data_IF_436806326447
#
_entry.id   IF_436806326447
#
_cell.length_a   1.000
_cell.length_b   1.000
_cell.length_c   1.000
_cell.angle_alpha   90.00
_cell.angle_beta   90.00
_cell.angle_gamma   90.00
#
_symmetry.space_group_name_H-M   'P 1'
#
loop_
_entity.id
_entity.type
_entity.pdbx_description
1 polymer ?
#
# COMPACT_ATOMS: atom_id res chain seq x y z
N UNK A 1 7.07 -8.64 6.83
CA UNK A 1 7.24 -7.09 5.98
C UNK A 1 7.09 -8.16 4.38
N UNK A 2 6.16 -7.30 3.68
CA UNK A 2 5.82 -7.18 2.48
C UNK A 2 6.96 -6.36 2.01
N UNK A 3 8.19 -6.51 1.58
CA UNK A 3 9.50 -5.75 1.06
C UNK A 3 8.70 -5.25 0.08
N UNK A 4 8.69 -4.22 -0.57
CA UNK A 4 8.51 -3.58 -1.58
C UNK A 4 10.15 -4.16 -2.23
N UNK A 5 9.97 -4.91 -3.63
CA UNK A 5 11.46 -5.34 -3.70
C UNK A 5 11.03 -4.60 -5.67
N UNK A 6 11.25 -3.15 -5.68
CA UNK A 6 11.07 -2.80 -6.88
C UNK A 6 12.37 -2.91 -7.33
N UNK A 7 13.05 -3.75 -8.21
CA UNK A 7 14.67 -4.11 -8.83
C UNK A 7 15.35 -2.18 -9.24
N UNK A 8 16.10 -2.02 -8.72
CA UNK A 8 16.60 -0.88 -9.51
C UNK A 8 18.36 -0.79 -10.10
N UNK A 9 18.13 0.29 -11.02
CA UNK A 9 19.52 0.07 -11.97
C UNK A 9 20.23 1.02 -11.08
N UNK A 10 21.59 0.42 -11.70
CA UNK A 10 22.94 1.09 -10.78
C UNK A 10 22.80 2.91 -11.29
N UNK A 11 21.66 3.84 -11.90
CA UNK A 11 21.77 4.76 -11.76
C UNK A 11 20.51 5.46 -11.16
N UNK A 12 19.92 4.29 -10.24
CA UNK A 12 18.91 4.49 -9.15
C UNK A 12 17.40 4.28 -9.92
N UNK A 13 16.95 4.26 -11.59
CA UNK A 13 16.67 4.07 -12.23
C UNK A 13 15.66 2.90 -12.22
N UNK A 14 14.20 2.62 -12.04
CA UNK A 14 13.35 1.44 -11.70
C UNK A 14 13.68 0.63 -12.87
N UNK A 15 14.44 -0.69 -12.45
CA UNK A 15 14.54 -2.05 -13.47
C UNK A 15 13.14 -2.44 -14.13
N UNK A 16 12.49 -1.67 -15.06
CA UNK A 16 11.17 -2.25 -15.38
C UNK A 16 10.89 -3.77 -16.25
N UNK A 17 11.83 -4.08 -16.76
CA UNK A 17 11.74 -5.64 -17.57
C UNK A 17 12.07 -6.24 -16.36
N UNK A 18 12.82 -6.38 -15.07
CA UNK A 18 13.23 -6.90 -14.03
C UNK A 18 11.79 -7.03 -12.88
N UNK A 19 10.70 -5.95 -13.19
CA UNK A 19 9.93 -5.78 -12.19
C UNK A 19 8.56 -6.48 -13.07
N UNK A 20 8.30 -6.55 -14.08
CA UNK A 20 7.39 -7.11 -14.77
C UNK A 20 7.99 -8.43 -14.83
N UNK A 21 8.86 -9.24 -14.82
CA UNK A 21 9.09 -10.67 -15.37
C UNK A 21 8.95 -11.07 -13.54
N UNK A 22 9.20 -10.46 -12.43
CA UNK A 22 8.55 -10.56 -11.32
C UNK A 22 7.13 -10.61 -10.71
N UNK A 23 6.62 -9.52 -11.69
CA UNK A 23 4.86 -9.74 -11.06
C UNK A 23 4.36 -10.85 -12.01
N UNK A 24 4.72 -11.00 -13.50
CA UNK A 24 4.42 -11.98 -14.13
C UNK A 24 4.79 -13.27 -13.05
N UNK A 25 5.69 -14.10 -12.42
CA UNK A 25 6.25 -14.87 -11.81
C UNK A 25 5.14 -15.46 -11.03
N UNK A 26 4.80 -14.23 -9.87
CA UNK A 26 3.66 -14.20 -9.18
C UNK A 26 2.53 -15.19 -9.39
N UNK A 27 2.27 -14.16 -10.77
CA UNK A 27 0.71 -14.73 -10.86
C UNK A 27 0.69 -15.01 -12.78
N UNK A 28 1.07 -16.08 -13.18
CA UNK A 28 1.09 -16.75 -14.78
C UNK A 28 -0.05 -16.63 -15.49
N UNK A 29 -0.69 -15.89 -14.98
CA UNK A 29 -2.06 -15.63 -16.19
C UNK A 29 -2.03 -13.62 -16.51
N UNK A 30 -1.05 -13.26 -16.08
CA UNK A 30 -0.59 -12.18 -16.10
C UNK A 30 -0.17 -11.65 -17.69
N UNK A 31 -0.51 -10.71 -18.29
CA UNK A 31 -0.43 -10.20 -19.38
C UNK A 31 1.01 -9.53 -19.84
N UNK A 32 2.37 -9.55 -19.49
CA UNK A 32 3.45 -9.05 -19.29
C UNK A 32 3.44 -7.96 -20.20
N UNK A 33 3.46 -7.74 -21.88
CA UNK A 33 2.99 -6.92 -23.02
C UNK A 33 1.74 -5.65 -22.28
N UNK A 34 0.79 -6.01 -22.16
CA UNK A 34 -0.24 -5.29 -21.61
C UNK A 34 0.15 -4.40 -20.42
N UNK A 35 0.69 -5.28 -19.16
CA UNK A 35 1.07 -4.34 -18.33
C UNK A 35 2.45 -3.56 -18.73
N UNK A 36 3.37 -3.91 -19.76
CA UNK A 36 4.73 -3.14 -19.51
C UNK A 36 3.94 -2.01 -20.47
N UNK A 37 3.10 -1.95 -21.39
CA UNK A 37 2.47 -1.00 -22.22
C UNK A 37 1.41 -0.08 -21.25
N UNK A 38 0.92 -0.35 -20.03
CA UNK A 38 0.24 0.66 -18.94
C UNK A 38 1.69 1.37 -18.29
N UNK A 39 2.71 0.57 -18.08
CA UNK A 39 4.20 1.28 -17.24
C UNK A 39 4.92 2.05 -17.99
N UNK A 40 4.96 1.82 -19.42
CA UNK A 40 5.45 2.61 -20.49
C UNK A 40 4.67 4.04 -20.58
N UNK A 41 3.32 4.16 -21.24
CA UNK A 41 2.38 5.23 -20.50
C UNK A 41 2.71 5.83 -19.20
N UNK A 42 2.50 5.16 -18.21
CA UNK A 42 2.54 6.23 -17.12
C UNK A 42 3.69 6.73 -16.88
N UNK A 43 4.77 6.26 -17.07
CA UNK A 43 6.20 6.73 -17.05
C UNK A 43 6.55 7.96 -18.18
N UNK A 44 5.99 7.83 -19.53
CA UNK A 44 6.02 8.67 -20.30
C UNK A 44 4.60 9.96 -20.07
N UNK A 45 3.77 10.11 -19.78
CA UNK A 45 2.92 10.62 -19.18
C UNK A 45 3.53 11.67 -17.72
N UNK A 46 4.72 10.68 -16.63
CA UNK A 46 5.14 11.60 -16.20
C UNK A 46 5.88 12.40 -16.24
N UNK A 47 6.68 12.06 -17.37
CA UNK A 47 8.15 12.73 -17.61
C UNK A 47 7.58 14.17 -18.89
N UNK A 48 6.31 14.12 -18.89
CA UNK A 48 6.05 15.37 -20.08
C UNK A 48 5.45 15.87 -18.80
N UNK A 49 4.64 16.07 -17.76
CA UNK A 49 4.23 16.82 -16.97
C UNK A 49 5.50 17.56 -16.48
N UNK A 50 6.57 16.63 -15.71
CA UNK A 50 7.80 17.02 -15.12
C UNK A 50 8.30 18.20 -16.38
N UNK A 51 8.45 17.93 -17.31
CA UNK A 51 9.00 18.99 -18.51
C UNK A 51 8.22 20.13 -18.70
N UNK A 52 6.84 19.92 -18.60
CA UNK A 52 5.84 21.11 -18.35
C UNK A 52 5.93 22.12 -16.89
N UNK A 53 6.85 21.19 -16.35
CA UNK A 53 6.74 21.87 -14.63
C UNK A 53 5.45 22.03 -13.85
N UNK A 54 4.41 20.86 -14.14
CA UNK A 54 3.27 21.01 -13.60
C UNK A 54 3.78 19.71 -12.23
N UNK A 55 4.71 20.28 -11.66
CA UNK A 55 4.66 19.69 -10.33
C UNK A 55 3.52 19.61 -9.54
N UNK A 56 2.70 19.29 -9.15
CA UNK A 56 1.60 18.94 -7.74
C UNK A 56 2.56 18.30 -6.73
N UNK A 57 2.90 17.37 -6.75
CA UNK A 57 4.09 16.47 -5.90
C UNK A 57 5.12 16.72 -6.08
N UNK A 58 5.69 17.63 -4.17
CA UNK A 58 6.97 17.55 -4.23
C UNK A 58 7.37 16.35 -4.11
N UNK A 59 8.35 15.80 -4.42
CA UNK A 59 9.34 14.62 -5.02
C UNK A 59 9.11 13.46 -4.85
N UNK A 60 7.93 13.12 -4.97
CA UNK A 60 7.61 11.45 -5.11
C UNK A 60 6.97 11.30 -6.68
N UNK A 61 7.84 10.21 -7.27
CA UNK A 61 7.49 9.88 -8.73
C UNK A 61 5.98 8.98 -8.92
N UNK A 62 4.93 9.21 -9.46
CA UNK A 62 3.60 8.94 -9.60
C UNK A 62 3.75 7.33 -10.46
N UNK A 63 4.73 7.45 -11.19
CA UNK A 63 4.83 6.28 -11.97
C UNK A 63 5.44 4.87 -10.71
N UNK A 64 6.72 5.58 -9.23
CA UNK A 64 6.89 4.80 -9.14
C UNK A 64 6.28 4.05 -7.96
N UNK A 65 5.10 4.85 -7.32
CA UNK A 65 4.22 4.88 -6.41
C UNK A 65 3.07 3.93 -7.07
N UNK A 66 2.82 3.96 -8.54
CA UNK A 66 1.98 3.32 -9.47
C UNK A 66 2.76 1.69 -9.00
N UNK A 67 3.93 1.29 -9.28
CA UNK A 67 4.60 0.05 -9.21
C UNK A 67 4.24 -0.38 -8.40
N UNK A 68 4.65 0.38 -6.88
CA UNK A 68 4.16 0.09 -5.28
C UNK A 68 2.99 -0.49 -5.05
N UNK A 69 2.08 0.04 -5.40
CA UNK A 69 0.92 -0.42 -5.33
C UNK A 69 0.49 -1.71 -6.10
N UNK A 70 0.50 -1.46 -7.29
CA UNK A 70 0.51 -2.60 -8.57
C UNK A 70 1.27 -4.32 -7.65
N UNK A 71 2.37 -4.19 -7.16
CA UNK A 71 3.33 -5.05 -6.54
C UNK A 71 2.52 -5.66 -5.62
N UNK A 72 1.57 -4.79 -4.61
CA UNK A 72 1.32 -5.30 -3.09
C UNK A 72 -0.12 -6.13 -4.32
N UNK A 73 -0.65 -5.72 -4.93
CA UNK A 73 -2.02 -6.27 -5.70
C UNK A 73 -1.13 -7.97 -6.44
N UNK A 74 -0.35 -7.47 -6.82
CA UNK A 74 0.09 -9.08 -7.39
C UNK A 74 0.39 -9.73 -6.44
N UNK A 75 1.17 -9.64 -5.16
CA UNK A 75 1.28 -10.34 -4.16
C UNK A 75 -0.59 -11.19 -3.40
N UNK A 76 -1.01 -9.83 -3.75
CA UNK A 76 -3.11 -10.66 -3.39
C UNK A 76 -3.51 -11.18 -4.65
N UNK A 77 -2.66 -11.51 -5.54
CA UNK A 77 -3.04 -12.36 -6.57
C UNK A 77 -4.67 -11.59 -7.04
N UNK A 78 -4.54 -10.34 -7.68
CA UNK A 78 -5.52 -9.39 -8.27
C UNK A 78 -4.98 -9.69 -10.03
N UNK A 79 -6.40 -9.51 -10.59
CA UNK A 79 -6.13 -9.65 -12.10
C UNK A 79 -5.39 -8.35 -12.84
N UNK A 80 -5.15 -8.59 -14.03
CA UNK A 80 -4.59 -7.54 -15.07
C UNK A 80 -5.37 -6.29 -14.70
N UNK A 81 -6.53 -5.29 -15.25
CA UNK A 81 -7.34 -4.79 -14.96
C UNK A 81 -6.76 -4.17 -13.39
N UNK A 82 -6.79 -4.90 -12.45
CA UNK A 82 -6.60 -4.42 -11.56
C UNK A 82 -5.01 -3.41 -11.63
N UNK A 83 -4.32 -4.31 -12.03
CA UNK A 83 -2.40 -4.23 -11.46
C UNK A 83 -2.51 -2.93 -12.39
N UNK A 84 -3.00 -2.77 -13.92
CA UNK A 84 -3.24 -1.26 -14.66
C UNK A 84 -3.86 -0.28 -13.89
N UNK A 85 -4.76 -0.49 -13.64
CA UNK A 85 -4.99 0.82 -12.96
C UNK A 85 -4.33 1.11 -11.67
N UNK A 86 -4.23 0.24 -11.09
CA UNK A 86 -3.06 0.22 -10.00
C UNK A 86 -1.20 1.30 -10.82
N UNK A 87 -1.07 1.16 -11.60
CA UNK A 87 0.19 1.76 -12.40
C UNK A 87 -0.72 2.96 -12.91
N UNK A 88 -1.87 3.12 -13.60
CA UNK A 88 -1.92 4.45 -13.62
C UNK A 88 -2.67 5.60 -12.61
N UNK A 89 -3.65 4.72 -11.38
CA UNK A 89 -3.91 5.48 -10.67
C UNK A 89 -3.74 6.76 -9.87
N UNK A 90 -2.08 6.76 -10.09
CA UNK A 90 -1.16 8.06 -9.20
C UNK A 90 -1.14 9.06 -10.57
N UNK A 91 -1.49 8.50 -11.66
CA UNK A 91 -1.00 9.88 -12.96
C UNK A 91 -2.26 10.43 -13.32
N UNK A 92 -3.56 9.59 -13.04
CA UNK A 92 -4.10 10.31 -12.73
C UNK A 92 -5.09 11.21 -12.06
N UNK A 93 -4.68 10.70 -10.72
CA UNK A 93 -4.87 11.53 -9.69
C UNK A 93 -3.99 12.74 -9.83
N UNK A 94 -2.70 12.98 -9.87
CA UNK A 94 -1.97 14.45 -10.18
C UNK A 94 -2.21 14.70 -11.48
N UNK A 95 -3.39 14.71 -12.10
CA UNK A 95 -3.12 15.19 -13.29
C UNK A 95 -2.64 14.96 -14.68
N UNK A 96 -1.63 14.25 -14.81
CA UNK A 96 -0.79 13.69 -15.45
C UNK A 96 -1.05 12.88 -16.68
N UNK A 97 -2.28 11.97 -16.30
CA UNK A 97 -2.78 11.35 -17.37
C UNK A 97 -4.48 11.59 -17.17
N UNK A 98 -5.18 11.86 -18.47
CA UNK A 98 -6.69 12.09 -18.45
C UNK A 98 -7.50 10.68 -18.10
N UNK A 99 -8.68 10.51 -17.59
CA UNK A 99 -9.23 9.64 -17.23
C UNK A 99 -9.86 8.90 -18.43
N UNK A 100 -10.36 9.81 -19.54
CA UNK A 100 -10.78 9.30 -21.09
C UNK A 100 -9.86 8.39 -21.62
N UNK A 101 -8.77 9.17 -22.07
CA UNK A 101 -7.86 8.36 -22.44
C UNK A 101 -6.60 7.02 -21.48
N UNK A 102 -7.15 6.51 -20.58
CA UNK A 102 -6.99 5.47 -19.75
C UNK A 102 -8.53 4.35 -20.38
N UNK A 103 -9.57 5.06 -20.71
CA UNK A 103 -10.63 4.40 -20.97
C UNK A 103 -10.85 3.86 -22.40
N UNK A 104 -9.74 4.52 -23.01
CA UNK A 104 -9.74 4.25 -24.51
C UNK A 104 -8.79 3.48 -24.68
N UNK A 105 -7.37 3.48 -24.14
CA UNK A 105 -6.12 2.55 -24.38
C UNK A 105 -6.13 1.71 -23.58
N UNK A 106 -6.96 1.38 -22.36
CA UNK A 106 -6.71 0.35 -21.29
C UNK A 106 -7.83 -0.30 -21.16
N UNK A 107 -9.34 0.70 -21.52
CA UNK A 107 -10.12 -0.33 -21.59
C UNK A 107 -11.33 0.56 -20.46
N UNK A 108 -12.47 0.34 -20.37
CA UNK A 108 -13.52 0.51 -19.36
C UNK A 108 -13.36 0.38 -18.11
N UNK A 109 -13.23 -0.61 -17.92
CA UNK A 109 -13.38 -1.82 -16.57
C UNK A 109 -11.66 -1.17 -15.51
N UNK A 110 -11.14 -0.43 -16.54
CA UNK A 110 -9.50 0.20 -15.63
C UNK A 110 -9.63 1.72 -15.28
N UNK A 111 -10.48 1.85 -16.11
CA UNK A 111 -11.14 3.40 -15.78
C UNK A 111 -12.04 3.64 -14.84
N UNK A 112 -12.99 2.94 -14.97
CA UNK A 112 -13.52 2.43 -13.65
C UNK A 112 -13.17 1.95 -12.67
N UNK A 113 -12.22 1.50 -12.51
CA UNK A 113 -11.42 0.78 -10.95
C UNK A 113 -11.24 2.49 -10.78
N UNK A 114 -10.32 3.21 -11.34
CA UNK A 114 -9.46 4.32 -11.08
C UNK A 114 -10.89 5.34 -10.31
N UNK A 115 -12.01 5.34 -11.10
CA UNK A 115 -12.46 7.01 -10.79
C UNK A 115 -13.87 6.27 -9.35
N UNK A 116 -13.50 4.80 -9.36
CA UNK A 116 -13.74 4.26 -8.09
C UNK A 116 -12.90 4.70 -6.54
N UNK A 117 -11.63 4.55 -7.20
CA UNK A 117 -10.36 4.31 -6.18
C UNK A 117 -10.34 6.47 -5.89
N UNK A 118 -10.59 7.02 -6.98
CA UNK A 118 -10.62 8.95 -6.53
C UNK A 118 -12.16 8.89 -6.16
N UNK A 119 -13.06 8.42 -6.53
CA UNK A 119 -14.02 8.49 -5.38
C UNK A 119 -14.31 8.25 -3.88
N UNK A 120 -13.72 6.96 -3.36
CA UNK A 120 -13.34 6.67 -2.43
C UNK A 120 -12.43 7.79 -1.84
N UNK A 121 -11.25 8.36 -2.52
CA UNK A 121 -10.02 9.18 -2.22
C UNK A 121 -11.10 10.50 -1.32
N UNK A 122 -11.59 10.86 -2.06
CA UNK A 122 -12.39 12.20 -2.43
C UNK A 122 -13.75 11.87 -0.76
N UNK A 123 -14.12 11.14 -0.25
CA UNK A 123 -14.65 10.52 1.01
C UNK A 123 -13.86 10.70 1.62
N UNK A 124 -12.46 10.18 1.97
CA UNK A 124 -11.77 10.26 3.13
C UNK A 124 -11.40 11.27 3.13
N UNK A 125 -10.94 12.10 2.54
CA UNK A 125 -10.66 13.47 2.44
C UNK A 125 -11.71 14.65 3.15
N UNK A 126 -12.59 14.73 2.78
CA UNK A 126 -13.97 15.07 3.29
C UNK A 126 -14.33 14.61 4.96
N UNK A 127 -13.47 13.88 5.38
CA UNK A 127 -13.54 13.12 6.99
C UNK A 127 -11.84 13.56 7.43
N UNK A 128 -12.64 15.22 7.27
CA UNK A 128 -11.34 15.91 8.38
C UNK A 128 -11.07 15.47 9.69
N UNK A 129 -10.10 15.53 10.63
CA UNK A 129 -9.55 15.22 11.85
C UNK A 129 -10.51 15.53 12.69
N UNK A 130 -10.99 17.29 12.60
CA UNK A 130 -11.95 18.02 13.35
C UNK A 130 -13.11 17.44 13.56
N UNK A 131 -13.59 16.59 12.57
CA UNK A 131 -14.60 15.85 12.58
C UNK A 131 -14.98 15.01 13.51
N UNK A 132 -14.19 13.92 12.85
CA UNK A 132 -13.58 12.55 14.00
C UNK A 132 -13.78 12.85 15.23
N UNK A 133 -13.23 13.38 16.05
CA UNK A 133 -13.11 14.23 17.21
C UNK A 133 -14.28 14.47 17.71
N UNK A 134 -15.38 15.46 16.79
CA UNK A 134 -16.71 15.49 17.29
C UNK A 134 -17.72 14.86 17.31
N UNK A 135 -17.43 13.76 16.41
CA UNK A 135 -18.76 12.48 16.01
C UNK A 135 -18.95 11.38 16.87
N UNK A 136 -17.85 11.09 17.66
CA UNK A 136 -17.18 10.04 18.28
C UNK A 136 -17.54 8.68 17.32
N UNK A 137 -17.64 7.48 18.05
CA UNK A 137 -17.87 6.44 17.53
C UNK A 137 -19.25 5.89 16.07
N UNK A 138 -19.86 6.81 16.20
CA UNK A 138 -20.88 6.80 15.42
C UNK A 138 -20.57 7.64 13.99
N UNK A 139 -19.80 8.41 13.92
CA UNK A 139 -19.00 9.04 12.80
C UNK A 139 -17.92 8.49 11.78
N UNK A 140 -17.15 7.19 13.32
CA UNK A 140 -16.62 5.90 12.37
C UNK A 140 -17.42 5.59 11.34
N UNK A 141 -18.43 4.86 12.40
CA UNK A 141 -19.13 3.53 11.61
C UNK A 141 -20.02 4.62 10.21
N UNK A 142 -20.53 5.91 10.40
CA UNK A 142 -20.86 6.13 9.54
C UNK A 142 -20.11 6.29 7.87
N UNK A 143 -18.90 6.57 8.22
CA UNK A 143 -17.93 6.64 7.48
C UNK A 143 -17.43 5.94 6.88
N UNK A 144 -16.99 4.33 7.66
CA UNK A 144 -17.07 3.54 6.92
C UNK A 144 -18.35 2.64 6.32
N UNK A 145 -19.67 2.97 6.71
CA UNK A 145 -20.87 2.69 5.49
C UNK A 145 -20.62 3.59 4.38
N UNK A 146 -20.28 4.79 4.62
CA UNK A 146 -19.93 5.55 2.72
C UNK A 146 -19.51 4.96 2.12
N UNK A 147 -17.88 4.34 2.78
CA UNK A 147 -16.46 3.96 1.82
C UNK A 147 -17.31 2.26 1.71
N UNK A 148 -18.11 1.60 2.25
CA UNK A 148 -18.31 0.34 1.79
C UNK A 148 -20.00 0.76 0.71
N UNK A 149 -20.58 1.44 1.38
CA UNK A 149 -21.49 1.67 0.03
C UNK A 149 -20.69 2.13 -1.44
N UNK A 150 -19.53 2.92 -1.57
CA UNK A 150 -18.87 3.13 -2.96
C UNK A 150 -17.99 1.89 -3.15
N UNK A 151 -17.74 0.94 -2.09
CA UNK A 151 -17.55 -0.23 -2.70
C UNK A 151 -18.41 -1.44 -3.12
N UNK A 152 -19.29 -1.30 -3.22
CA UNK A 152 -20.93 -2.15 -3.95
C UNK A 152 -20.86 -2.34 -4.89
N UNK A 153 -20.37 -1.88 -6.20
CA UNK A 153 -19.74 -1.54 -7.21
C UNK A 153 -18.77 -3.21 -7.45
N UNK A 154 -17.43 -2.75 -6.89
CA UNK A 154 -16.63 -3.83 -7.27
C UNK A 154 -15.26 -3.56 -6.18
N UNK A 155 -15.16 -4.91 -5.31
CA UNK A 155 -14.40 -4.81 -3.99
C UNK A 155 -12.65 -4.57 -4.50
N UNK A 156 -12.20 -4.63 -5.66
CA UNK A 156 -10.92 -3.80 -6.27
C UNK A 156 -10.75 -3.05 -6.11
N UNK A 157 -11.97 -1.81 -6.13
CA UNK A 157 -11.59 -0.45 -5.94
C UNK A 157 -11.18 -0.25 -4.23
N UNK A 158 -11.51 -1.09 -3.26
CA UNK A 158 -11.14 -1.03 -2.31
C UNK A 158 -9.71 -1.54 -1.91
N UNK A 159 -9.34 -2.72 -2.70
CA UNK A 159 -8.29 -3.33 -2.83
C UNK A 159 -7.27 -2.71 -3.27
N UNK A 160 -6.89 -1.60 -4.52
CA UNK A 160 -6.43 -0.75 -4.63
C UNK A 160 -6.45 0.29 -3.86
N UNK A 161 -7.18 0.79 -3.06
CA UNK A 161 -7.49 1.94 -1.95
C UNK A 161 -6.30 1.62 -1.13
N UNK A 162 -6.43 -0.16 -0.45
CA UNK A 162 -5.94 -0.43 0.85
C UNK A 162 -4.31 -0.83 0.17
N UNK A 163 -4.19 -0.85 -0.72
CA UNK A 163 -2.56 -0.76 -1.34
C UNK A 163 -1.75 0.64 -1.29
N UNK A 164 -2.93 1.55 -2.05
CA UNK A 164 -2.46 2.83 -2.10
C UNK A 164 -2.25 3.53 -0.28
N UNK A 165 -2.78 3.28 0.46
CA UNK A 165 -2.51 3.49 1.71
C UNK A 165 -1.50 2.71 2.70
N UNK A 166 -1.24 1.84 2.36
CA UNK A 166 -0.08 0.71 2.71
C UNK A 166 1.36 1.68 2.15
N UNK A 167 1.57 1.95 0.78
CA UNK A 167 2.41 2.53 0.06
C UNK A 167 2.33 3.92 1.08
N UNK A 168 1.26 4.91 1.20
CA UNK A 168 1.39 5.95 1.77
C UNK A 168 1.69 5.87 2.91
N UNK A 169 1.13 5.29 3.95
CA UNK A 169 2.14 4.93 5.78
C UNK A 169 3.98 4.98 5.62
N UNK A 170 4.15 4.00 5.07
CA UNK A 170 5.21 3.75 4.44
C UNK A 170 6.23 4.50 4.03
N UNK A 171 5.59 5.95 2.92
CA UNK A 171 6.61 6.70 2.41
C UNK A 171 6.22 7.98 3.95
N UNK A 172 5.71 7.92 4.53
CA UNK A 172 5.76 9.18 5.55
C UNK A 172 6.51 9.10 6.97
N UNK A 173 7.51 8.30 6.70
CA UNK A 173 8.40 7.61 7.77
C UNK A 173 9.61 9.10 7.44
N UNK A 174 9.77 9.64 6.60
CA UNK A 174 10.51 11.19 6.54
C UNK A 174 9.94 12.02 6.63
N UNK A 175 9.22 12.31 6.29
CA UNK A 175 7.97 13.47 6.91
C UNK A 175 7.79 13.85 7.99
N UNK A 176 7.29 15.13 7.65
CA UNK A 176 7.33 16.25 9.35
C UNK A 176 6.39 15.26 10.10
N UNK A 177 6.21 15.41 11.55
CA UNK A 177 4.96 15.23 12.19
C UNK A 177 3.93 15.36 12.18
N UNK A 178 3.48 16.11 11.29
CA UNK A 178 1.89 16.62 11.19
C UNK A 178 1.44 15.74 10.33
N UNK A 179 1.93 15.95 9.26
CA UNK A 179 2.01 14.82 7.75
C UNK A 179 1.64 13.29 8.38
N UNK A 180 2.75 12.94 9.27
CA UNK A 180 2.82 11.03 9.41
C UNK A 180 2.13 11.20 10.64
N UNK A 181 1.47 11.94 11.69
CA UNK A 181 0.17 11.73 12.25
C UNK A 181 -1.00 11.75 11.44
N UNK A 182 -0.90 12.54 10.77
CA UNK A 182 -2.49 12.81 10.09
C UNK A 182 -2.59 11.64 9.16
N UNK A 183 -2.01 11.09 8.48
CA UNK A 183 -1.58 9.88 7.95
C UNK A 183 -1.97 8.73 8.70
N UNK A 184 -0.94 8.37 9.46
CA UNK A 184 -1.43 7.61 10.54
C UNK A 184 -2.50 7.16 11.28
N UNK A 185 -3.47 8.71 11.66
CA UNK A 185 -4.18 8.14 12.08
C UNK A 185 -5.60 8.18 11.14
N UNK A 186 -5.73 8.68 9.60
CA UNK A 186 -6.50 8.26 8.49
C UNK A 186 -6.18 6.40 8.96
N UNK A 187 -5.09 6.25 8.29
CA UNK A 187 -4.80 4.65 8.03
C UNK A 187 -5.14 3.67 9.62
N UNK A 188 -5.45 4.16 10.83
CA UNK A 188 -5.85 3.43 11.84
C UNK A 188 -7.41 3.53 12.22
N UNK A 189 -7.86 5.02 11.81
CA UNK A 189 -9.36 4.83 12.22
C UNK A 189 -10.17 4.21 11.36
N UNK A 190 -9.46 3.84 9.66
CA UNK A 190 -10.51 3.74 8.72
C UNK A 190 -10.22 2.57 7.72
N UNK A 191 -8.71 2.70 7.22
CA UNK A 191 -8.30 1.52 6.51
C UNK A 191 -7.58 0.25 7.18
N UNK A 192 -6.99 0.44 8.36
CA UNK A 192 -6.78 -1.26 9.12
C UNK A 192 -8.16 -1.99 9.36
N UNK A 193 -9.35 -1.15 9.92
CA UNK A 193 -10.68 -1.30 10.40
C UNK A 193 -11.38 -2.24 8.95
N UNK A 194 -11.27 -1.84 8.23
CA UNK A 194 -11.70 -2.06 5.77
C UNK A 194 -10.19 -3.18 5.73
N UNK A 195 -9.05 -3.41 6.18
CA UNK A 195 -8.82 -4.57 5.76
C UNK A 195 -8.75 -5.79 6.45
N UNK A 196 -9.04 -5.43 8.12
CA UNK A 196 -9.72 -6.54 8.64
C UNK A 196 -11.03 -7.02 8.11
N UNK A 197 -11.79 -6.42 7.73
CA UNK A 197 -13.43 -6.68 7.53
C UNK A 197 -13.24 -7.85 5.93
N UNK A 198 -12.45 -7.23 5.09
CA UNK A 198 -12.23 -7.87 3.70
C UNK A 198 -11.24 -9.07 4.28
N UNK A 199 -10.77 -9.85 5.20
CA UNK A 199 -10.09 -10.51 5.45
C UNK A 199 -8.43 -10.80 5.30
N UNK A 200 -8.09 -9.06 5.20
CA UNK A 200 -6.47 -9.01 4.37
C UNK A 200 -5.59 -9.02 5.35
N UNK A 201 -5.57 -10.32 6.37
CA UNK A 201 -4.69 -10.17 7.87
C UNK A 201 -3.49 -9.50 7.48
N UNK A 202 -2.63 -9.80 6.83
CA UNK A 202 -1.07 -9.11 6.80
C UNK A 202 -0.99 -7.85 6.05
N UNK A 203 -1.86 -7.23 5.41
CA UNK A 203 -2.02 -5.54 5.37
C UNK A 203 -2.54 -4.61 6.41
N UNK A 204 -3.85 -5.70 7.11
CA UNK A 204 -4.51 -5.20 8.15
C UNK A 204 -3.08 -5.07 9.58
N UNK A 205 -2.36 -5.91 9.67
CA UNK A 205 -1.23 -5.83 10.93
C UNK A 205 -0.16 -4.83 10.37
N UNK A 206 0.38 -4.98 9.36
CA UNK A 206 0.81 -3.55 8.28
C UNK A 206 0.30 -2.08 8.93
N UNK A 207 -0.84 -1.54 8.36
CA UNK A 207 -1.13 -0.55 8.75
C UNK A 207 -1.10 -0.14 10.42
N UNK A 208 -1.78 -1.73 11.28
CA UNK A 208 -1.61 -1.11 12.29
C UNK A 208 -0.71 -1.29 13.10
N UNK A 209 0.29 -1.84 12.72
CA UNK A 209 2.01 -1.57 13.28
C UNK A 209 2.18 -0.13 13.11
N UNK A 210 2.60 0.48 11.89
CA UNK A 210 3.26 1.40 11.59
C UNK A 210 2.18 2.61 12.14
N UNK A 211 0.77 2.66 12.07
CA UNK A 211 0.36 3.54 12.55
C UNK A 211 0.72 3.53 13.89
N UNK A 212 0.73 3.08 15.11
CA UNK A 212 0.54 2.60 16.22
C UNK A 212 2.43 2.93 16.48
N UNK A 213 3.36 2.68 15.45
CA UNK A 213 5.10 3.42 16.08
C UNK A 213 4.49 4.86 15.42
N UNK A 214 3.73 5.48 14.69
CA UNK A 214 3.70 6.86 14.05
C UNK A 214 2.60 7.51 15.50
N UNK A 215 1.73 7.17 15.77
CA UNK A 215 0.75 8.05 17.16
C UNK A 215 1.15 7.45 18.34
N UNK A 216 1.74 6.70 18.52
CA UNK A 216 2.15 6.61 20.06
C UNK A 216 3.88 5.66 20.52
N UNK A 217 4.49 6.25 19.68
CA UNK A 217 6.39 6.54 19.23
C UNK A 217 6.41 5.62 20.49
N UNK A 218 6.91 6.27 21.76
CA UNK A 218 6.86 5.64 23.20
C UNK A 218 6.56 4.77 23.81
N UNK A 219 5.36 4.07 23.54
CA UNK A 219 4.65 3.03 24.06
C UNK A 219 5.26 2.15 22.83
N UNK A 220 4.76 2.32 21.85
CA UNK A 220 5.82 1.37 20.50
C UNK A 220 7.10 0.72 20.96
N UNK A 221 8.32 1.84 21.37
CA UNK A 221 9.32 1.72 21.86
C UNK A 221 9.60 0.52 23.31
N UNK A 222 8.48 0.86 24.49
CA UNK A 222 8.39 0.08 25.20
C UNK A 222 7.91 -1.66 24.97
N UNK A 223 6.87 -1.55 24.26
CA UNK A 223 7.15 -2.70 23.91
C UNK A 223 7.79 -3.37 22.91
N UNK A 224 8.29 -2.72 22.14
CA UNK A 224 9.22 -3.25 21.43
C UNK A 224 10.32 -4.12 22.36
N UNK A 225 10.85 -3.30 22.98
CA UNK A 225 11.96 -3.79 24.35
C UNK A 225 11.26 -4.99 24.97
N UNK A 226 10.13 -5.14 25.62
CA UNK A 226 9.86 -6.46 26.14
C UNK A 226 9.51 -7.20 25.41
N UNK A 227 9.03 -6.97 23.91
CA UNK A 227 9.62 -8.33 23.02
C UNK A 227 10.48 -8.72 22.41
N UNK A 228 11.36 -7.83 22.79
CA UNK A 228 13.04 -8.17 22.09
C UNK A 228 13.79 -9.07 23.58
N UNK A 229 13.34 -8.78 24.62
CA UNK A 229 14.05 -9.68 25.62
C UNK A 229 13.31 -10.79 25.95
N UNK A 230 11.75 -10.81 25.65
CA UNK A 230 11.32 -12.44 25.90
C UNK A 230 11.83 -13.17 24.95
N UNK A 231 12.14 -12.43 23.25
CA UNK A 231 12.95 -13.13 22.37
C UNK A 231 13.63 -13.88 22.54
N UNK A 232 15.05 -13.18 23.34
CA UNK A 232 15.98 -13.60 23.69
C UNK A 232 16.22 -14.24 24.79
N UNK A 233 15.58 -14.16 25.86
CA UNK A 233 15.31 -15.63 27.12
C UNK A 233 14.66 -17.06 25.92
N UNK A 234 13.46 -16.72 24.95
CA UNK A 234 13.40 -18.12 24.25
C UNK A 234 14.47 -18.73 23.69
N UNK A 235 14.87 -17.65 22.78
CA UNK A 235 16.18 -18.53 22.52
C UNK A 235 17.31 -18.93 23.28
N UNK A 236 17.38 -18.61 24.49
CA UNK A 236 18.15 -18.96 25.16
C UNK A 236 17.42 -20.25 25.55
N UNK A 237 16.28 -20.59 26.48
CA UNK A 237 15.74 -21.87 26.46
C UNK A 237 16.05 -22.76 25.44
N UNK A 238 15.90 -22.19 24.36
CA UNK A 238 15.47 -23.14 23.06
C UNK A 238 17.27 -24.09 23.49
N UNK A 239 18.31 -23.32 23.24
CA UNK A 239 19.59 -23.28 23.22
C UNK A 239 20.07 -24.58 23.73
N UNK A 240 19.74 -23.99 25.45
CA UNK A 240 19.52 -24.75 26.58
C UNK A 240 18.93 -26.15 26.00
N UNK A 241 17.77 -26.25 26.15
CA UNK A 241 17.23 -27.91 25.77
C UNK A 241 18.02 -28.62 24.85
N UNK A 242 18.26 -27.90 23.84
CA UNK A 242 18.74 -28.46 22.72
C UNK A 242 20.41 -28.73 22.84
N UNK A 243 20.70 -28.45 24.02
CA UNK A 243 22.49 -28.59 24.60
C UNK A 243 22.09 -29.64 25.40
N UNK A 244 21.15 -30.12 25.98
CA UNK A 244 20.67 -31.17 27.32
C UNK A 244 20.12 -32.38 26.21
N UNK A 245 19.64 -31.79 24.92
CA UNK A 245 19.33 -32.97 24.53
C UNK A 245 20.43 -33.97 23.43
N UNK A 246 21.17 -32.84 23.01
CA UNK A 246 22.48 -33.25 22.44
C UNK A 246 23.18 -34.08 23.77
N UNK A 247 23.37 -34.03 24.85
CA UNK A 247 24.02 -34.75 25.82
C UNK A 247 23.36 -35.85 26.19
N UNK A 248 22.19 -36.24 25.83
CA UNK A 248 21.74 -36.92 26.34
C UNK A 248 21.61 -38.30 25.40
N UNK A 249 21.65 -37.68 24.56
CA UNK A 249 21.75 -38.32 22.65
C UNK A 249 23.30 -39.04 22.88
N UNK A 250 24.21 -38.45 23.55
CA UNK A 250 25.96 -38.79 23.03
C UNK A 250 25.66 -39.83 24.19
N UNK A 251 25.47 -40.06 25.27
CA UNK A 251 25.50 -40.84 26.41
C UNK A 251 25.07 -41.96 26.33
N UNK A 252 23.58 -42.33 25.46
CA UNK A 252 23.38 -43.81 24.88
C UNK A 252 23.82 -44.37 23.73
#
# INVERSE_FOLDING_TARGET
>A
QVRAHQPINTDGSINLEAWLDHAVSVDLALDREALKEACEFARASEQQANAAKNLWSEGTSSFRTGLEIAEILADLKLDQDSLVAAVLYRGVREGQIELPAVSQRFGPVVAKLIDGVLRMAAISASLSPRQSLVLGTQGQVENLRKMLVAMVDDVRVALIKLAERTCAIRAVKTADDEKRNRVAREVFDIYAPLAHRLGIGHIKWELEDLSFRYLEPDQYKQIAKLLHERRLDRERFIADVMNQLKVELQAT
#
